data_IF_769989916687
#
_entry.id   IF_769989916687
#
_cell.length_a   1.000
_cell.length_b   1.000
_cell.length_c   1.000
_cell.angle_alpha   90.00
_cell.angle_beta   90.00
_cell.angle_gamma   90.00
#
_symmetry.space_group_name_H-M   'P 1'
#
loop_
_entity.id
_entity.type
_entity.pdbx_description
1 polymer ?
#
# COMPACT_ATOMS: atom_id res chain seq x y z
N UNK A 1 11.53 -23.22 7.53
CA UNK A 1 9.50 -22.72 8.17
C UNK A 1 9.29 -21.70 8.28
N UNK A 2 8.56 -21.34 6.94
CA UNK A 2 8.58 -19.75 6.34
C UNK A 2 7.82 -18.98 7.45
N UNK A 3 8.12 -17.75 7.08
CA UNK A 3 7.11 -16.49 7.76
C UNK A 3 5.90 -16.72 7.67
N UNK A 4 5.42 -17.03 8.59
CA UNK A 4 3.46 -17.18 8.56
C UNK A 4 3.12 -15.76 8.20
N UNK A 5 1.91 -15.35 7.52
CA UNK A 5 1.55 -13.90 7.81
C UNK A 5 0.97 -13.75 9.46
N UNK A 6 0.42 -14.62 10.00
CA UNK A 6 0.00 -14.53 11.94
C UNK A 6 1.57 -13.78 12.47
N UNK A 7 3.19 -14.85 11.88
CA UNK A 7 4.36 -14.84 12.67
C UNK A 7 4.90 -13.08 12.28
N UNK A 8 4.44 -12.65 10.61
CA UNK A 8 4.60 -11.47 10.33
C UNK A 8 4.16 -10.38 11.26
N UNK A 9 2.68 -10.46 11.11
CA UNK A 9 1.77 -9.24 11.76
C UNK A 9 1.73 -9.09 13.29
N UNK A 10 2.21 -10.53 14.35
CA UNK A 10 2.17 -10.35 15.42
C UNK A 10 3.53 -9.22 15.73
N UNK A 11 4.99 -9.72 14.96
CA UNK A 11 6.45 -8.97 14.60
C UNK A 11 5.99 -7.33 14.97
N UNK A 12 4.75 -7.10 13.52
CA UNK A 12 4.83 -6.10 13.42
C UNK A 12 3.77 -5.19 14.58
N UNK A 13 3.28 -5.64 14.65
CA UNK A 13 2.44 -5.01 16.25
C UNK A 13 2.97 -4.99 16.95
N UNK A 14 4.30 -5.98 17.83
CA UNK A 14 5.27 -6.28 18.90
C UNK A 14 6.25 -4.63 18.37
N UNK A 15 6.84 -4.71 17.81
CA UNK A 15 7.31 -3.32 17.29
C UNK A 15 6.96 -1.88 17.37
N UNK A 16 5.17 -1.91 17.04
CA UNK A 16 4.46 -0.73 16.95
C UNK A 16 4.22 -0.53 18.56
N UNK A 17 4.14 -1.71 19.47
CA UNK A 17 4.01 -1.74 20.68
C UNK A 17 5.63 -0.96 21.44
N UNK A 18 6.34 -1.65 21.38
CA UNK A 18 7.79 -1.57 21.36
C UNK A 18 8.75 0.51 21.17
N UNK A 19 7.73 0.82 20.59
CA UNK A 19 7.85 2.18 20.02
C UNK A 19 6.83 2.88 20.77
N UNK A 20 5.85 2.58 21.82
CA UNK A 20 4.88 3.34 22.23
C UNK A 20 3.52 3.93 20.93
N UNK A 21 3.44 2.91 19.64
CA UNK A 21 2.54 3.83 18.71
C UNK A 21 1.00 2.92 18.84
N UNK A 22 0.04 3.02 19.27
CA UNK A 22 -1.26 2.21 18.81
C UNK A 22 -1.91 2.34 17.32
N UNK A 23 -1.29 1.68 16.91
CA UNK A 23 -2.00 1.25 14.99
C UNK A 23 -3.18 1.29 15.14
N UNK A 24 -3.95 1.12 15.89
CA UNK A 24 -5.80 0.80 16.11
C UNK A 24 -6.38 2.02 16.02
N UNK A 25 -5.43 3.13 17.04
CA UNK A 25 -6.30 4.29 16.98
C UNK A 25 -4.98 5.69 16.51
N UNK A 26 -4.11 5.94 16.02
CA UNK A 26 -3.85 6.48 15.43
C UNK A 26 -3.16 6.34 14.10
N UNK A 27 -3.27 7.33 12.65
CA UNK A 27 -2.80 6.75 11.81
C UNK A 27 -1.37 6.77 11.93
N UNK A 28 -1.35 6.27 10.29
CA UNK A 28 0.30 5.61 10.57
C UNK A 28 0.22 5.68 8.63
N UNK A 29 1.32 6.24 8.32
CA UNK A 29 1.73 6.00 6.86
C UNK A 29 2.52 4.80 6.52
N UNK A 30 2.52 4.30 5.49
CA UNK A 30 3.02 2.97 4.99
C UNK A 30 3.91 3.11 3.38
N UNK A 31 4.76 2.44 2.86
CA UNK A 31 5.22 1.68 2.00
C UNK A 31 5.45 0.62 2.01
N UNK A 32 5.18 -0.11 1.17
CA UNK A 32 5.06 -1.63 0.83
C UNK A 32 5.60 -2.26 -0.05
N UNK A 33 6.49 -3.59 -0.19
CA UNK A 33 6.96 -4.26 -1.21
C UNK A 33 5.79 -5.51 -1.20
N UNK A 34 5.33 -5.85 -2.30
CA UNK A 34 4.16 -6.74 -2.36
C UNK A 34 2.81 -6.27 -2.96
N UNK A 35 1.66 -7.26 -3.03
CA UNK A 35 0.24 -6.91 -3.43
C UNK A 35 -0.95 -7.16 -2.80
N UNK A 36 -1.96 -7.28 -2.79
CA UNK A 36 -3.32 -7.75 -1.78
C UNK A 36 -3.39 -9.07 -2.34
N UNK A 37 -2.33 -9.52 -3.19
CA UNK A 37 -2.66 -11.28 -3.80
C UNK A 37 -1.91 -12.26 -2.79
N UNK A 38 -0.96 -11.86 -2.15
CA UNK A 38 0.01 -12.00 -1.25
C UNK A 38 -0.78 -12.51 0.30
N UNK A 39 -0.02 -13.20 1.06
CA UNK A 39 -0.62 -13.88 2.21
C UNK A 39 0.20 -12.61 3.42
N UNK A 40 1.13 -12.89 3.35
CA UNK A 40 2.13 -12.15 4.31
C UNK A 40 1.49 -10.18 4.04
N UNK A 41 1.42 -9.66 2.89
CA UNK A 41 1.22 -8.21 2.70
C UNK A 41 -0.42 -7.90 2.96
N UNK A 42 -0.90 -8.73 2.33
CA UNK A 42 -2.70 -8.56 2.52
C UNK A 42 -3.02 -8.49 3.74
N UNK A 43 -2.99 -9.55 4.76
CA UNK A 43 -3.05 -9.32 5.96
C UNK A 43 -1.72 -8.27 6.92
N UNK A 44 -0.94 -7.78 6.22
CA UNK A 44 -0.48 -6.36 7.48
C UNK A 44 -1.26 -5.28 6.71
N UNK A 45 -1.58 -5.51 5.76
CA UNK A 45 -2.50 -4.18 5.01
C UNK A 45 -4.21 -3.84 6.13
N UNK A 46 -4.41 -5.27 6.16
CA UNK A 46 -5.44 -5.41 6.82
C UNK A 46 -5.69 -5.03 8.45
N UNK A 47 -4.16 -5.14 8.82
CA UNK A 47 -4.12 -5.05 10.06
C UNK A 47 -4.62 -4.16 10.82
N UNK A 48 -4.58 -3.10 10.03
CA UNK A 48 -5.42 -1.25 11.00
C UNK A 48 -6.45 -0.70 10.27
N UNK A 49 -7.71 -0.22 11.17
CA UNK A 49 -8.08 0.47 9.65
C UNK A 49 -7.75 2.37 9.60
N UNK A 50 -6.11 2.55 10.79
CA UNK A 50 -5.59 3.56 9.97
C UNK A 50 -4.63 3.78 9.43
N UNK A 51 -4.14 2.48 8.72
CA UNK A 51 -2.91 2.31 7.84
C UNK A 51 -3.29 3.42 6.47
N UNK A 52 -2.51 4.27 5.95
CA UNK A 52 -2.26 5.18 4.94
C UNK A 52 -1.05 4.50 4.13
N UNK A 53 -1.65 4.10 3.22
CA UNK A 53 -1.01 3.02 2.30
C UNK A 53 -0.15 4.13 1.05
N UNK A 54 0.38 4.91 1.25
CA UNK A 54 0.92 5.64 -0.24
C UNK A 54 1.46 5.58 -1.42
N UNK A 55 2.43 4.05 -1.05
CA UNK A 55 3.10 3.17 -1.95
C UNK A 55 3.23 1.90 -1.91
N UNK A 56 3.53 1.05 -3.06
CA UNK A 56 3.54 -0.13 -2.88
C UNK A 56 4.09 -0.37 -3.93
N UNK A 57 5.02 -1.81 -4.25
CA UNK A 57 5.26 -2.16 -5.66
C UNK A 57 5.45 -3.91 -5.50
N UNK A 58 5.16 -4.31 -6.74
CA UNK A 58 5.18 -5.55 -6.70
C UNK A 58 6.62 -5.58 -7.95
N UNK A 59 6.34 -6.99 -8.83
CA UNK A 59 7.03 -7.33 -9.84
C UNK A 59 6.34 -6.64 -11.08
N UNK A 60 5.28 -6.41 -11.07
CA UNK A 60 4.11 -5.79 -12.00
C UNK A 60 4.03 -4.56 -12.08
N UNK A 61 3.51 -3.88 -10.82
CA UNK A 61 3.24 -2.38 -11.01
C UNK A 61 3.85 -2.12 -9.53
N UNK A 62 3.65 -0.58 -10.04
CA UNK A 62 3.91 0.38 -8.63
C UNK A 62 2.36 0.80 -8.16
N UNK A 63 2.13 0.75 -7.64
CA UNK A 63 0.60 1.56 -6.82
C UNK A 63 1.46 2.91 -5.76
N UNK A 64 0.82 4.27 -6.20
CA UNK A 64 0.99 5.53 -5.22
C UNK A 64 -0.11 5.84 -5.45
N UNK A 65 -0.69 6.57 -4.01
CA UNK A 65 -1.77 7.17 -3.63
C UNK A 65 -1.42 7.85 -2.95
N UNK A 66 -1.23 9.73 -2.70
CA UNK A 66 -1.03 11.28 -2.10
C UNK A 66 -1.55 10.57 -0.45
N UNK A 67 -2.52 10.89 -0.74
CA UNK A 67 -3.62 11.33 0.15
C UNK A 67 -4.94 10.34 0.63
N UNK A 68 -4.69 8.83 0.89
CA UNK A 68 -5.58 7.68 0.66
C UNK A 68 -6.55 8.08 1.87
N UNK A 69 -7.77 8.01 1.29
CA UNK A 69 -8.97 7.67 2.23
C UNK A 69 -9.01 6.62 2.84
N UNK A 70 -8.56 6.50 4.54
CA UNK A 70 -8.07 5.08 5.33
C UNK A 70 -9.59 4.47 4.89
N UNK A 71 -10.86 4.80 5.17
CA UNK A 71 -12.16 3.93 5.32
C UNK A 71 -12.36 3.29 4.16
N UNK A 72 -11.89 3.88 3.05
CA UNK A 72 -12.60 3.58 1.34
C UNK A 72 -10.97 2.71 0.78
N UNK A 73 -9.76 3.67 1.34
CA UNK A 73 -8.81 2.45 0.92
C UNK A 73 -8.57 0.80 1.50
N UNK A 74 -9.38 0.90 3.09
CA UNK A 74 -9.35 -0.13 3.45
C UNK A 74 -10.36 -1.62 2.95
N UNK A 75 -11.49 -0.63 2.72
CA UNK A 75 -12.59 -1.39 2.36
C UNK A 75 -12.30 -2.40 0.42
N UNK A 76 -11.39 -1.16 0.00
CA UNK A 76 -11.05 -1.21 -1.38
C UNK A 76 -10.08 -2.74 -1.49
N UNK A 77 -9.11 -2.31 -0.49
CA UNK A 77 -7.90 -3.50 -0.07
C UNK A 77 -8.87 -4.70 0.43
N UNK A 78 -9.76 -4.70 0.97
CA UNK A 78 -10.64 -6.28 1.63
C UNK A 78 -11.35 -6.94 0.27
N UNK A 79 -11.79 -6.16 -0.70
CA UNK A 79 -12.58 -6.72 -1.66
C UNK A 79 -11.13 -7.53 -2.36
N UNK A 80 -9.99 -6.49 -3.02
CA UNK A 80 -8.77 -6.96 -3.42
C UNK A 80 -8.14 -8.38 -2.81
N UNK A 81 -8.26 -8.50 -1.42
CA UNK A 81 -7.69 -9.24 -1.03
C UNK A 81 -8.76 -10.71 -0.72
N UNK A 82 -9.52 -10.31 -0.91
CA UNK A 82 -10.96 -11.40 -1.25
C UNK A 82 -10.71 -12.33 -2.46
N UNK A 83 -10.52 -11.61 -3.65
CA UNK A 83 -10.02 -11.92 -4.83
C UNK A 83 -9.31 -13.22 -4.96
N UNK A 84 -9.73 -14.42 -5.88
CA UNK A 84 -8.41 -15.63 -6.39
C UNK A 84 -7.61 -15.18 -6.92
N UNK A 85 -7.19 -13.81 -7.59
CA UNK A 85 -5.98 -13.49 -8.57
C UNK A 85 -6.03 -11.92 -8.35
N UNK A 86 -5.41 -11.61 -7.20
CA UNK A 86 -5.47 -9.70 -7.78
C UNK A 86 -3.85 -9.12 -8.23
N UNK A 87 -3.99 -8.37 -8.34
CA UNK A 87 -3.26 -7.31 -8.80
C UNK A 87 -3.22 -5.53 -8.58
N UNK A 88 -2.32 -4.89 -8.37
CA UNK A 88 -3.12 -3.70 -8.41
C UNK A 88 -3.62 -3.10 -9.48
N UNK A 89 -3.62 -3.59 -10.56
CA UNK A 89 -4.30 -3.33 -11.62
C UNK A 89 -5.66 -3.27 -11.67
N UNK A 90 -5.97 -4.23 -10.43
CA UNK A 90 -7.95 -4.65 -10.00
C UNK A 90 -8.02 -3.46 -8.77
N UNK A 91 -7.28 -2.49 -8.24
CA UNK A 91 -7.69 -1.50 -7.85
C UNK A 91 -8.71 -0.67 -8.45
N UNK A 92 -9.87 -0.13 -7.98
CA UNK A 92 -10.68 0.65 -8.12
C UNK A 92 -10.35 2.18 -8.09
N UNK A 93 -9.64 2.63 -9.13
CA UNK A 93 -8.92 3.83 -9.33
C UNK A 93 -10.27 5.25 -9.08
N UNK A 94 -11.48 5.04 -8.82
CA UNK A 94 -12.14 6.10 -8.19
C UNK A 94 -12.15 6.43 -6.46
N UNK A 95 -11.20 5.43 -6.22
CA UNK A 95 -10.97 5.55 -4.51
C UNK A 95 -9.60 6.13 -4.47
N UNK A 96 -9.08 6.06 -5.45
CA UNK A 96 -7.41 6.82 -5.37
C UNK A 96 -7.65 8.27 -4.64
N UNK A 97 -6.53 9.17 -4.41
CA UNK A 97 -7.12 10.29 -3.89
C UNK A 97 -6.23 10.76 -4.98
N UNK A 98 -6.61 12.36 -5.21
CA UNK A 98 -6.37 13.10 -6.39
C UNK A 98 -4.73 13.24 -6.51
N UNK A 99 -4.03 12.61 -7.86
CA UNK A 99 -2.74 12.52 -8.23
C UNK A 99 -2.29 10.92 -7.79
N UNK A 100 -2.99 10.62 -7.24
CA UNK A 100 -3.01 8.70 -7.62
C UNK A 100 -2.77 8.15 -8.71
N UNK A 101 -1.83 7.10 -8.73
CA UNK A 101 -1.39 6.53 -9.84
C UNK A 101 -0.68 4.60 -9.78
N UNK A 102 -1.23 4.11 -10.61
CA UNK A 102 -1.53 2.93 -10.62
C UNK A 102 -0.73 2.45 -12.23
N UNK A 103 0.72 1.93 -12.02
CA UNK A 103 1.42 2.18 -13.48
C UNK A 103 2.00 0.83 -13.39
N UNK A 104 2.41 0.25 -14.87
CA UNK A 104 2.75 -1.27 -14.64
C UNK A 104 4.44 -0.74 -14.67
N UNK A 105 5.72 -1.65 -14.16
CA UNK A 105 6.80 -1.90 -13.79
C UNK A 105 7.42 -1.27 -15.32
N UNK A 106 7.04 -2.19 -16.27
CA UNK A 106 6.90 -2.53 -17.97
C UNK A 106 7.52 -1.24 -18.78
N UNK A 107 6.82 -0.26 -18.04
CA UNK A 107 7.08 1.06 -18.32
C UNK A 107 8.28 1.42 -18.95
N UNK A 108 9.00 1.99 -19.90
CA UNK A 108 10.17 2.46 -20.33
C UNK A 108 10.66 3.95 -19.28
N UNK A 109 9.28 4.61 -19.20
CA UNK A 109 9.56 5.96 -18.71
C UNK A 109 7.69 6.23 -17.97
N UNK A 110 8.07 6.91 -16.80
CA UNK A 110 6.59 7.20 -16.37
C UNK A 110 6.89 8.70 -15.63
N UNK A 111 5.71 9.34 -15.97
CA UNK A 111 5.97 10.80 -15.57
C UNK A 111 4.44 10.69 -14.46
N UNK A 112 5.28 10.49 -13.26
CA UNK A 112 4.51 10.96 -11.56
C UNK A 112 3.83 12.26 -12.07
N UNK A 113 2.47 12.18 -11.50
CA UNK A 113 1.93 13.18 -10.86
C UNK A 113 2.56 13.95 -9.51
N UNK A 114 2.39 15.01 -9.87
CA UNK A 114 3.53 15.92 -8.72
C UNK A 114 3.21 15.56 -7.03
N UNK A 115 1.59 15.38 -6.90
CA UNK A 115 1.30 15.24 -5.28
C UNK A 115 1.83 13.55 -5.26
N UNK A 116 1.45 12.48 -6.30
CA UNK A 116 2.29 11.23 -5.98
C UNK A 116 4.15 11.38 -5.79
N UNK A 117 4.82 12.34 -6.73
CA UNK A 117 6.29 12.29 -6.80
C UNK A 117 6.55 12.97 -5.37
N UNK A 118 5.51 14.04 -4.53
CA UNK A 118 5.78 14.99 -3.37
C UNK A 118 5.13 13.52 -1.94
N UNK A 119 4.51 12.77 -2.05
CA UNK A 119 4.36 11.52 -1.57
C UNK A 119 5.45 10.55 -1.10
N UNK A 120 5.93 10.18 -1.88
CA UNK A 120 7.34 9.43 -2.16
C UNK A 120 8.61 10.12 -1.76
N UNK A 121 8.69 11.43 -1.71
CA UNK A 121 9.84 12.25 -1.25
C UNK A 121 10.47 12.38 -2.73
N UNK A 122 10.18 12.27 -4.02
CA UNK A 122 11.19 12.24 -5.48
C UNK A 122 11.25 14.02 -5.84
N UNK A 123 11.96 14.54 -5.52
CA UNK A 123 12.58 16.01 -5.95
C UNK A 123 11.85 16.00 -8.06
N UNK A 124 12.22 15.03 -8.44
CA UNK A 124 11.71 14.91 -10.04
C UNK A 124 10.64 13.66 -10.20
N UNK A 125 9.75 14.22 -11.31
CA UNK A 125 8.42 13.79 -11.76
C UNK A 125 8.65 12.65 -12.47
N UNK A 126 9.75 12.57 -13.21
CA UNK A 126 10.23 11.42 -14.44
C UNK A 126 11.01 10.94 -13.59
N UNK A 127 10.44 8.92 -14.08
CA UNK A 127 11.53 8.12 -13.47
C UNK A 127 11.92 7.45 -15.38
N UNK A 128 12.87 6.88 -14.98
CA UNK A 128 13.57 6.40 -16.10
C UNK A 128 14.06 5.07 -15.72
#
# INVERSE_FOLDING_TARGET
>A
KGITAKGAGEAVKRHFREINRDIQTSSFTVVGVGDMSGDVFGNGMLLSPKTRLIAAFDHRDIFIDPDPDMAASMAERERMFALPRSSWQDYDKTKLSEGGIIVSRNQKSITLPAAAAAAIGLAKTTAT
#
